data_IF_483303926135
#
_entry.id   IF_483303926135
#
_cell.length_a   1.000
_cell.length_b   1.000
_cell.length_c   1.000
_cell.angle_alpha   90.00
_cell.angle_beta   90.00
_cell.angle_gamma   90.00
#
_symmetry.space_group_name_H-M   'P 1'
#
loop_
_entity.id
_entity.type
_entity.pdbx_description
1 polymer ?
#
# COMPACT_ATOMS: atom_id res chain seq x y z
N UNK A 1 16.99 0.12 1.93
CA UNK A 1 15.31 0.15 2.06
C UNK A 1 14.38 -1.51 2.57
N UNK A 2 13.71 -1.27 2.94
CA UNK A 2 13.37 -2.52 3.69
C UNK A 2 11.04 -2.26 2.67
N UNK A 3 11.00 -3.07 2.13
CA UNK A 3 9.67 -2.87 1.32
C UNK A 3 9.19 -4.51 2.14
N UNK A 4 7.70 -4.29 2.57
CA UNK A 4 6.96 -4.88 3.41
C UNK A 4 5.94 -5.79 2.58
N UNK A 5 6.21 -6.87 3.12
CA UNK A 5 5.36 -7.96 2.54
C UNK A 5 4.53 -8.48 2.69
N UNK A 6 3.24 -8.41 2.13
CA UNK A 6 1.71 -8.62 2.54
C UNK A 6 1.64 -10.18 1.69
N UNK A 7 1.31 -11.14 2.58
CA UNK A 7 1.40 -12.77 2.23
C UNK A 7 0.26 -13.24 2.18
N UNK A 8 -0.29 -13.88 1.05
CA UNK A 8 -1.68 -14.90 1.19
C UNK A 8 -2.63 -13.92 0.72
N UNK A 9 -2.59 -13.24 0.35
CA UNK A 9 -3.69 -11.79 -0.15
C UNK A 9 -3.96 -12.45 -1.81
N UNK A 10 -5.06 -12.76 -2.70
CA UNK A 10 -5.72 -13.11 -4.01
C UNK A 10 -5.14 -12.12 -4.75
N UNK A 11 -4.85 -11.17 -4.95
CA UNK A 11 -4.90 -10.59 -5.99
C UNK A 11 -3.90 -9.00 -5.77
N UNK A 12 -3.31 -8.27 -6.43
CA UNK A 12 -2.64 -7.10 -6.23
C UNK A 12 -3.72 -5.91 -6.23
N UNK A 13 -4.61 -6.48 -6.81
CA UNK A 13 -6.34 -5.58 -7.28
C UNK A 13 -6.99 -5.47 -5.55
N UNK A 14 -7.16 -6.71 -4.91
CA UNK A 14 -7.80 -6.68 -3.65
C UNK A 14 -6.76 -5.88 -2.66
N UNK A 15 -5.28 -5.91 -2.67
CA UNK A 15 -4.48 -5.31 -1.83
C UNK A 15 -5.19 -3.44 -2.63
N UNK A 16 -4.97 -3.16 -3.20
CA UNK A 16 -5.10 -1.70 -4.39
C UNK A 16 -6.66 -1.43 -3.50
N UNK A 17 -7.86 -2.11 -3.28
CA UNK A 17 -9.10 -1.59 -3.52
C UNK A 17 -9.13 -1.13 -1.64
N UNK A 18 -8.20 -2.05 -0.52
CA UNK A 18 -8.22 -2.22 0.18
C UNK A 18 -7.67 -0.64 0.72
N UNK A 19 -6.18 -0.64 -0.09
CA UNK A 19 -5.29 0.55 0.18
C UNK A 19 -5.97 1.93 0.34
N UNK A 20 -7.00 2.23 -1.33
CA UNK A 20 -7.95 3.16 -1.70
C UNK A 20 -8.98 3.22 -0.44
N UNK A 21 -9.49 2.73 -0.25
CA UNK A 21 -10.80 2.67 1.23
C UNK A 21 -10.16 3.11 2.62
N UNK A 22 -8.77 2.51 3.11
CA UNK A 22 -8.41 3.39 3.88
C UNK A 22 -7.97 4.69 3.54
N UNK A 23 -7.35 5.02 2.69
CA UNK A 23 -7.27 6.67 2.30
C UNK A 23 -8.81 7.15 2.59
N UNK A 24 -9.66 6.85 1.20
CA UNK A 24 -10.78 7.48 1.39
C UNK A 24 -11.98 7.38 2.69
N UNK A 25 -10.88 6.85 3.96
CA UNK A 25 -11.75 6.95 5.26
C UNK A 25 -10.52 7.40 6.20
N UNK A 26 -9.59 7.87 5.77
CA UNK A 26 -8.63 7.93 7.10
C UNK A 26 -8.81 9.06 7.98
N UNK A 27 -10.00 9.50 8.32
CA UNK A 27 -10.16 10.60 9.24
C UNK A 27 -10.43 9.48 10.42
N UNK A 28 -11.40 8.66 9.41
CA UNK A 28 -11.51 7.32 10.52
C UNK A 28 -10.25 6.96 11.60
N UNK A 29 -9.52 6.77 10.37
CA UNK A 29 -8.33 5.59 10.90
C UNK A 29 -7.26 6.28 11.68
N UNK A 30 -6.82 7.69 11.20
CA UNK A 30 -7.23 9.24 12.27
C UNK A 30 -6.81 9.24 13.41
N UNK A 31 -8.75 9.19 13.80
CA UNK A 31 -9.25 9.37 14.86
C UNK A 31 -8.81 8.39 15.82
N UNK A 32 -8.86 6.63 15.53
CA UNK A 32 -8.90 5.39 16.08
C UNK A 32 -7.37 5.41 16.74
N UNK A 33 -6.68 5.62 15.67
CA UNK A 33 -5.19 5.52 15.96
C UNK A 33 -4.64 6.40 16.76
N UNK A 34 -5.01 8.05 16.74
CA UNK A 34 -4.65 8.48 17.37
C UNK A 34 -5.45 9.19 18.77
N UNK A 35 -6.53 8.37 18.55
CA UNK A 35 -7.83 9.56 19.65
C UNK A 35 -8.02 10.93 19.51
N UNK A 36 -7.75 11.46 18.27
CA UNK A 36 -7.98 12.72 18.10
C UNK A 36 -9.62 12.94 17.38
N UNK A 37 -9.75 13.56 17.38
CA UNK A 37 -11.28 14.05 17.02
C UNK A 37 -10.48 14.65 15.35
N UNK A 38 -11.05 13.65 14.12
CA UNK A 38 -10.85 13.89 12.89
C UNK A 38 -11.90 14.32 12.07
N UNK A 39 -12.30 14.93 11.31
CA UNK A 39 -13.14 15.59 10.54
C UNK A 39 -12.97 15.65 8.98
N UNK A 40 -13.61 15.10 8.61
CA UNK A 40 -12.95 15.81 6.84
C UNK A 40 -14.04 16.88 6.52
N UNK A 41 -13.58 17.81 6.01
CA UNK A 41 -14.42 18.90 5.23
C UNK A 41 -15.15 19.18 3.77
N UNK A 42 -14.18 18.54 3.17
CA UNK A 42 -14.44 18.30 1.06
C UNK A 42 -13.56 17.20 1.06
N UNK A 43 -14.66 16.09 0.01
CA UNK A 43 -13.97 15.31 -0.85
C UNK A 43 -14.25 15.09 -2.26
N UNK A 44 -13.51 15.59 -2.88
CA UNK A 44 -14.03 15.29 -4.70
C UNK A 44 -13.21 14.30 -5.38
N UNK A 45 -13.67 13.88 -6.18
CA UNK A 45 -12.64 12.63 -6.77
C UNK A 45 -13.26 12.43 -8.50
N UNK A 46 -12.24 12.89 -9.40
CA UNK A 46 -12.18 12.70 -10.77
C UNK A 46 -11.25 11.60 -11.50
N UNK A 47 -12.19 10.75 -12.37
CA UNK A 47 -11.56 9.52 -12.91
C UNK A 47 -11.97 8.35 -12.09
N UNK A 48 -11.75 7.33 -13.27
CA UNK A 48 -12.28 6.03 -13.07
C UNK A 48 -10.75 4.54 -12.45
N UNK A 49 -10.32 4.42 -13.13
CA UNK A 49 -9.05 3.92 -13.11
C UNK A 49 -7.50 4.30 -12.86
N UNK A 50 -7.80 5.71 -12.80
CA UNK A 50 -6.64 6.63 -12.65
C UNK A 50 -7.45 7.58 -12.07
N UNK A 51 -7.37 7.76 -10.96
CA UNK A 51 -8.45 8.45 -9.88
C UNK A 51 -7.43 9.83 -9.29
N UNK A 52 -7.88 11.10 -9.22
CA UNK A 52 -7.52 12.36 -8.67
C UNK A 52 -8.09 12.53 -7.76
N UNK A 53 -8.16 12.91 -6.30
CA UNK A 53 -9.04 13.04 -5.14
C UNK A 53 -8.07 14.07 -4.52
N UNK A 54 -8.86 15.23 -4.07
CA UNK A 54 -8.83 16.21 -2.81
C UNK A 54 -9.63 16.13 -1.50
N UNK A 55 -9.14 16.03 -0.77
CA UNK A 55 -9.39 16.18 0.47
C UNK A 55 -8.79 16.74 1.82
N UNK A 56 -9.67 17.57 2.79
CA UNK A 56 -8.99 18.38 4.06
C UNK A 56 -9.72 17.35 5.46
N UNK A 57 -8.29 17.38 6.21
CA UNK A 57 -8.57 16.88 7.40
C UNK A 57 -8.61 17.83 8.29
N UNK A 58 -9.39 18.00 9.18
CA UNK A 58 -8.89 18.89 10.36
C UNK A 58 -9.15 17.75 11.85
N UNK A 59 -8.30 17.50 12.12
CA UNK A 59 -7.93 17.32 13.64
C UNK A 59 -8.01 18.03 14.90
N UNK A 60 -8.31 17.97 15.42
CA UNK A 60 -8.81 18.39 17.24
C UNK A 60 -7.83 17.51 18.06
N UNK A 61 -6.89 18.33 18.52
CA UNK A 61 -6.11 17.22 19.62
C UNK A 61 -6.76 16.98 20.85
N UNK A 62 -6.18 17.05 21.93
CA UNK A 62 -6.79 16.90 23.44
C UNK A 62 -6.09 17.89 23.84
N UNK A 63 -5.10 18.71 23.50
CA UNK A 63 -4.11 19.78 23.84
C UNK A 63 -5.00 20.79 23.38
N UNK A 64 -5.82 20.45 22.75
CA UNK A 64 -6.55 21.98 22.16
C UNK A 64 -5.98 22.12 20.88
N UNK A 65 -4.94 21.42 20.48
CA UNK A 65 -4.28 22.36 19.08
C UNK A 65 -5.14 21.06 17.78
N UNK A 66 -5.76 22.35 16.85
CA UNK A 66 -6.08 21.99 15.97
C UNK A 66 -5.25 22.27 14.49
N UNK A 67 -5.34 20.77 13.99
CA UNK A 67 -4.60 20.64 13.03
C UNK A 67 -5.22 20.58 11.68
N UNK A 68 -4.62 21.14 10.86
CA UNK A 68 -5.17 21.27 8.81
C UNK A 68 -4.16 20.56 8.45
N UNK A 69 -4.85 19.32 7.39
CA UNK A 69 -4.00 18.59 5.88
C UNK A 69 -5.35 18.51 5.18
N UNK A 70 -5.14 19.52 4.17
CA UNK A 70 -4.95 19.72 2.73
C UNK A 70 -4.51 18.70 1.66
N UNK A 71 -5.14 17.74 1.06
CA UNK A 71 -4.39 17.11 0.52
C UNK A 71 -4.82 16.73 -0.70
N UNK A 72 -4.03 16.23 -2.00
CA UNK A 72 -4.08 15.69 -2.92
C UNK A 72 -3.22 14.20 -3.29
N UNK A 73 -4.77 13.22 -3.89
CA UNK A 73 -4.41 12.18 -3.96
C UNK A 73 -4.60 11.55 -5.39
N UNK A 74 -3.57 11.04 -5.89
CA UNK A 74 -3.38 10.21 -6.87
C UNK A 74 -3.06 8.95 -6.99
N UNK A 75 -4.18 7.88 -7.59
CA UNK A 75 -3.69 6.59 -8.13
C UNK A 75 -3.92 5.86 -9.34
N UNK A 76 -3.18 5.02 -9.22
CA UNK A 76 -3.10 4.01 -10.54
C UNK A 76 -2.95 3.05 -10.74
N UNK A 77 -3.36 2.09 -11.50
CA UNK A 77 -3.56 0.51 -11.31
C UNK A 77 -3.03 0.35 -12.63
N UNK A 78 -1.82 -0.37 -12.61
CA UNK A 78 -0.93 -0.82 -13.96
C UNK A 78 -1.35 -2.52 -14.12
N UNK A 79 -2.67 -2.89 -14.77
CA UNK A 79 -3.11 -4.16 -14.89
C UNK A 79 -2.08 -4.90 -15.80
N UNK A 80 -1.67 -4.82 -16.63
CA UNK A 80 -0.71 -5.36 -18.15
C UNK A 80 -0.26 -4.67 -19.24
N UNK A 81 0.56 -3.70 -18.54
CA UNK A 81 0.96 -2.35 -19.74
C UNK A 81 2.53 -2.11 -18.79
N UNK A 82 3.29 -2.40 -20.53
CA UNK A 82 4.70 -2.21 -20.64
C UNK A 82 5.32 -1.60 -19.69
N UNK A 83 4.98 -1.20 -18.52
CA UNK A 83 6.15 -1.33 -17.12
C UNK A 83 6.12 -3.06 -16.49
N UNK A 84 7.80 -2.98 -15.86
CA UNK A 84 7.91 -3.77 -14.91
C UNK A 84 8.26 -5.28 -15.44
N UNK A 85 8.17 -5.39 -16.19
CA UNK A 85 8.14 -6.95 -17.00
C UNK A 85 7.26 -7.23 -17.73
N UNK A 86 5.92 -6.34 -17.63
CA UNK A 86 4.66 -6.70 -17.59
C UNK A 86 3.88 -6.89 -16.57
N UNK A 87 4.43 -7.10 -15.10
CA UNK A 87 3.77 -7.36 -14.02
C UNK A 87 3.09 -6.49 -13.17
N UNK A 88 1.50 -6.72 -12.63
CA UNK A 88 0.71 -5.56 -12.25
C UNK A 88 1.46 -4.96 -11.30
N UNK A 89 1.18 -3.23 -11.50
CA UNK A 89 1.63 -2.63 -10.66
C UNK A 89 0.68 -1.51 -9.91
N UNK A 90 0.92 -0.90 -9.22
CA UNK A 90 0.09 0.03 -8.32
C UNK A 90 1.04 1.57 -7.90
N UNK A 91 0.59 2.84 -8.39
CA UNK A 91 1.22 3.75 -7.54
C UNK A 91 0.21 4.45 -6.78
N UNK A 92 0.40 5.37 -6.07
CA UNK A 92 -0.77 6.14 -5.32
C UNK A 92 0.03 6.78 -4.35
N UNK A 93 -0.28 8.13 -4.63
CA UNK A 93 0.78 9.23 -4.23
C UNK A 93 -0.50 10.56 -3.03
N UNK A 94 0.07 10.83 -1.87
CA UNK A 94 -0.44 11.78 -1.77
C UNK A 94 0.04 12.94 -1.16
N UNK A 95 -0.04 14.30 -1.77
CA UNK A 95 0.81 15.57 -1.25
C UNK A 95 -0.29 16.50 -0.66
N UNK A 96 0.23 17.43 0.09
CA UNK A 96 -0.55 18.76 0.54
C UNK A 96 -0.43 19.82 -0.66
N UNK A 97 -1.46 20.03 -0.51
CA UNK A 97 -1.87 21.80 -1.46
C UNK A 97 -1.27 22.88 -0.88
N UNK A 98 -1.01 23.26 -1.22
CA UNK A 98 0.12 24.52 -0.96
C UNK A 98 -0.75 26.20 -0.99
N UNK A 99 -1.40 26.74 -1.88
CA UNK A 99 -2.37 27.31 -2.02
C UNK A 99 -3.70 26.76 -2.44
N UNK A 100 -4.44 27.39 -1.54
CA UNK A 100 -5.91 26.94 -1.88
C UNK A 100 -6.52 28.44 -2.07
N UNK A 101 -7.09 28.73 -3.12
CA UNK A 101 -7.67 30.33 -2.93
C UNK A 101 -9.60 30.14 -2.45
N UNK A 102 -10.17 28.74 -2.72
CA UNK A 102 -11.70 28.78 -2.58
C UNK A 102 -11.21 28.34 -0.94
N UNK A 103 -10.80 27.70 -0.38
CA UNK A 103 -10.73 27.24 0.85
C UNK A 103 -9.34 28.19 1.68
N UNK A 104 -8.81 29.12 1.29
CA UNK A 104 -7.66 30.07 2.10
C UNK A 104 -7.41 29.17 3.83
N UNK A 105 -5.88 28.84 3.97
CA UNK A 105 -5.88 28.35 5.07
C UNK A 105 -5.53 29.42 5.92
N UNK A 106 -5.63 29.13 7.39
CA UNK A 106 -6.30 30.50 8.56
C UNK A 106 -5.04 29.78 9.50
N UNK A 107 -3.87 30.27 9.53
CA UNK A 107 -2.40 30.12 10.98
C UNK A 107 -3.44 30.34 12.67
N UNK A 108 -4.00 31.34 12.25
CA UNK A 108 -4.77 31.73 13.03
C UNK A 108 -5.76 30.45 14.50
N UNK A 109 -6.38 29.77 13.72
CA UNK A 109 -7.75 28.93 13.97
C UNK A 109 -6.50 27.61 13.95
N UNK A 110 -5.81 27.05 12.95
CA UNK A 110 -5.00 25.89 12.44
C UNK A 110 -3.97 25.82 12.63
N UNK A 111 -3.03 24.81 12.89
CA UNK A 111 -1.70 24.72 12.39
C UNK A 111 -1.51 23.59 11.28
N UNK A 112 -0.74 24.10 10.11
CA UNK A 112 -0.63 23.04 8.69
C UNK A 112 -0.14 21.85 9.22
N UNK A 113 -0.81 20.72 8.69
CA UNK A 113 0.30 19.48 8.82
C UNK A 113 0.66 18.81 7.02
N UNK A 114 1.85 19.26 6.74
CA UNK A 114 2.05 18.73 5.15
C UNK A 114 3.34 17.63 5.52
N UNK A 115 2.25 16.35 4.98
CA UNK A 115 2.98 14.88 4.89
C UNK A 115 2.30 14.94 3.24
N UNK A 116 3.96 14.77 2.85
CA UNK A 116 3.47 13.71 1.58
C UNK A 116 3.80 12.44 1.66
N UNK A 117 3.20 11.48 1.04
CA UNK A 117 3.61 9.97 0.98
C UNK A 117 3.63 9.56 -0.63
N UNK A 118 4.72 8.37 -1.21
CA UNK A 118 4.08 7.39 -2.07
C UNK A 118 3.99 6.42 -1.85
N UNK A 119 3.48 5.35 -2.36
CA UNK A 119 3.23 4.09 -2.24
C UNK A 119 3.27 2.99 -3.64
N UNK A 120 4.14 2.61 -3.94
CA UNK A 120 4.19 1.11 -4.92
C UNK A 120 4.01 0.31 -4.58
N UNK A 121 3.05 -0.93 -5.48
CA UNK A 121 3.12 -1.76 -4.63
C UNK A 121 2.87 -2.52 -6.20
N UNK A 122 3.39 -4.24 -6.07
CA UNK A 122 3.62 -4.94 -7.05
C UNK A 122 3.72 -6.35 -6.93
N UNK A 123 3.41 -7.07 -7.70
CA UNK A 123 2.97 -8.64 -7.79
C UNK A 123 4.45 -9.76 -7.45
N UNK A 124 4.37 -10.22 -6.47
CA UNK A 124 5.47 -11.14 -6.89
C UNK A 124 4.89 -12.78 -6.76
N UNK A 125 4.98 -13.25 -7.79
CA UNK A 125 4.55 -14.92 -7.48
C UNK A 125 5.76 -15.84 -7.67
N UNK A 126 6.41 -16.69 -6.59
CA UNK A 126 6.91 -17.40 -5.92
C UNK A 126 6.48 -18.56 -6.85
N UNK A 127 7.26 -19.00 -7.56
CA UNK A 127 7.09 -20.41 -8.02
C UNK A 127 7.93 -21.63 -7.24
N UNK A 128 7.12 -22.44 -6.01
CA UNK A 128 8.00 -23.38 -5.77
C UNK A 128 8.66 -23.76 -6.56
N UNK A 129 10.26 -23.96 -6.89
CA UNK A 129 11.14 -25.17 -7.58
C UNK A 129 11.15 -26.63 -6.60
N UNK A 130 10.33 -27.30 -7.17
CA UNK A 130 10.41 -28.64 -6.71
C UNK A 130 12.09 -29.02 -6.81
N UNK A 131 12.41 -28.74 -5.87
CA UNK A 131 13.79 -29.62 -5.14
C UNK A 131 13.85 -30.58 -5.63
N UNK A 132 13.82 -31.16 -6.26
CA UNK A 132 14.27 -32.86 -6.54
C UNK A 132 15.58 -33.52 -6.08
N UNK A 133 15.31 -33.22 -4.57
CA UNK A 133 16.12 -34.34 -3.89
C UNK A 133 16.71 -35.82 -4.31
N UNK A 134 18.04 -35.53 -5.45
CA UNK A 134 18.38 -36.72 -6.16
C UNK A 134 19.46 -37.03 -5.32
N UNK A 135 19.02 -38.12 -4.07
CA UNK A 135 20.52 -38.34 -3.17
C UNK A 135 21.14 -39.65 -4.01
N UNK A 136 21.53 -39.34 -5.09
CA UNK A 136 22.62 -40.80 -5.90
C UNK A 136 23.83 -41.10 -4.53
N UNK A 137 23.46 -42.59 -4.34
CA UNK A 137 24.43 -43.03 -3.89
C UNK A 137 24.50 -44.67 -4.15
N UNK A 138 25.43 -44.80 -5.17
CA UNK A 138 25.80 -45.67 -5.59
C UNK A 138 26.84 -46.49 -4.78
N UNK A 139 25.92 -48.24 -4.93
CA UNK A 139 26.57 -49.37 -3.72
C UNK A 139 25.95 -50.78 -4.42
N UNK A 140 27.07 -51.66 -4.63
CA UNK A 140 27.17 -52.70 -5.40
C UNK A 140 26.87 -53.79 -4.78
N UNK A 141 25.47 -54.95 -5.40
CA UNK A 141 24.72 -55.79 -5.64
C UNK A 141 24.91 -56.88 -4.06
N UNK A 142 23.82 -57.75 -4.31
CA UNK A 142 23.72 -59.04 -4.01
C UNK A 142 22.19 -59.95 -4.49
N UNK A 143 21.78 -60.86 -5.31
CA UNK A 143 21.39 -61.67 -5.56
C UNK A 143 19.93 -62.29 -5.14
N UNK A 144 19.26 -62.38 -6.18
CA UNK A 144 17.48 -62.94 -6.27
C UNK A 144 17.05 -64.80 -5.52
N UNK A 145 16.01 -65.12 -5.47
CA UNK A 145 14.85 -65.11 -6.18
C UNK A 145 13.64 -65.22 -5.20
N UNK A 146 12.36 -64.96 -6.47
CA UNK A 146 10.69 -65.57 -6.08
C UNK A 146 10.07 -65.20 -4.99
N UNK A 147 9.12 -64.76 -5.18
CA UNK A 147 7.81 -65.60 -5.91
C UNK A 147 6.77 -63.86 -5.85
N UNK A 148 5.49 -64.41 -7.09
CA UNK A 148 4.24 -63.92 -7.50
C UNK A 148 3.33 -63.47 -6.49
N UNK A 149 2.66 -62.68 -6.46
CA UNK A 149 1.60 -62.39 -6.72
C UNK A 149 0.65 -60.96 -7.27
N UNK A 150 -0.41 -61.00 -7.71
CA UNK A 150 -1.10 -59.67 -8.55
C UNK A 150 -2.13 -59.14 -7.89
N UNK A 151 -2.28 -57.83 -7.96
CA UNK A 151 -3.11 -56.86 -7.44
C UNK A 151 -3.26 -55.71 -8.50
N UNK A 152 -4.31 -55.01 -9.06
CA UNK A 152 -4.42 -53.92 -9.52
C UNK A 152 -4.84 -52.76 -8.47
N UNK A 153 -4.81 -51.39 -9.08
CA UNK A 153 -6.07 -50.49 -8.10
C UNK A 153 -4.69 -49.19 -9.05
N UNK A 154 -5.22 -48.59 -9.96
CA UNK A 154 -5.07 -47.32 -10.38
C UNK A 154 -5.46 -46.37 -9.45
N UNK A 155 -5.31 -46.20 -8.47
CA UNK A 155 -5.75 -44.91 -7.99
C UNK A 155 -5.14 -43.30 -8.41
N UNK A 156 -5.77 -42.81 -8.87
CA UNK A 156 -6.22 -41.27 -8.99
C UNK A 156 -5.07 -40.41 -7.94
N UNK A 157 -4.25 -40.15 -8.28
CA UNK A 157 -3.26 -39.29 -7.26
C UNK A 157 -3.83 -37.88 -8.08
N UNK A 158 -4.77 -37.35 -6.76
CA UNK A 158 -5.40 -36.46 -7.20
C UNK A 158 -4.20 -35.34 -7.20
N UNK A 159 -4.08 -34.70 -7.68
CA UNK A 159 -2.63 -33.62 -8.03
C UNK A 159 -3.28 -32.27 -6.66
N UNK A 160 -2.79 -32.35 -5.78
CA UNK A 160 -3.13 -31.36 -4.92
C UNK A 160 -2.29 -30.32 -5.51
N UNK A 161 -3.40 -29.00 -5.91
CA UNK A 161 -3.02 -28.17 -6.34
C UNK A 161 -1.83 -27.66 -5.69
N UNK A 162 -0.56 -26.85 -6.55
CA UNK A 162 0.04 -26.32 -6.00
C UNK A 162 -0.29 -24.97 -5.90
N UNK A 163 -0.66 -24.62 -4.16
CA UNK A 163 -1.55 -22.97 -3.99
C UNK A 163 -0.19 -22.33 -4.19
N UNK A 164 -0.34 -21.59 -5.50
CA UNK A 164 0.43 -20.62 -5.57
C UNK A 164 0.54 -19.00 -4.50
N UNK A 165 1.00 -19.24 -3.66
CA UNK A 165 0.87 -18.27 -2.67
C UNK A 165 1.51 -16.49 -3.57
N UNK A 166 0.71 -15.86 -3.44
CA UNK A 166 0.87 -14.39 -3.85
C UNK A 166 1.06 -13.68 -2.81
N UNK A 167 2.33 -12.79 -3.34
CA UNK A 167 3.06 -12.01 -2.15
C UNK A 167 2.76 -10.43 -2.91
N UNK A 168 2.62 -9.31 -2.37
CA UNK A 168 2.46 -8.61 -2.74
C UNK A 168 3.56 -7.36 -2.03
N UNK A 169 4.64 -6.79 -2.36
CA UNK A 169 5.53 -6.15 -2.42
C UNK A 169 5.09 -4.74 -1.96
N UNK A 170 5.17 -3.98 -1.23
CA UNK A 170 5.02 -3.11 -1.05
C UNK A 170 6.50 -1.78 -0.44
N UNK A 171 6.63 -0.90 -1.38
CA UNK A 171 7.61 0.00 -1.19
C UNK A 171 6.98 1.62 -0.72
N UNK A 172 7.09 2.18 0.22
CA UNK A 172 6.60 3.49 0.56
C UNK A 172 7.95 4.49 1.02
N UNK A 173 7.77 5.82 0.86
CA UNK A 173 8.09 6.89 0.69
C UNK A 173 7.41 7.87 1.60
N UNK A 174 7.85 8.53 2.59
CA UNK A 174 7.09 9.36 3.43
C UNK A 174 7.90 10.71 3.80
N UNK A 175 7.58 11.87 3.01
CA UNK A 175 7.86 13.27 3.57
C UNK A 175 7.52 14.29 4.31
N UNK A 176 8.12 14.46 5.60
CA UNK A 176 7.05 15.82 6.08
C UNK A 176 8.14 16.83 5.26
N UNK A 177 6.88 18.34 4.95
CA UNK A 177 7.07 19.35 4.69
C UNK A 177 7.32 20.07 5.53
N UNK A 178 8.03 21.00 5.95
CA UNK A 178 8.35 21.63 7.51
C UNK A 178 8.59 22.95 6.55
N UNK A 179 7.30 23.63 6.58
CA UNK A 179 7.03 25.35 6.10
C UNK A 179 7.43 25.92 7.23
N UNK A 180 8.37 26.55 7.15
CA UNK A 180 8.94 28.05 8.42
C UNK A 180 8.40 28.97 7.84
N UNK A 181 7.23 29.62 8.42
CA UNK A 181 6.16 30.51 8.30
C UNK A 181 7.42 32.03 8.41
N UNK A 182 7.92 32.63 7.44
CA UNK A 182 8.36 33.33 8.21
C UNK A 182 7.33 34.32 8.97
N UNK A 183 7.52 34.86 10.36
CA UNK A 183 6.99 35.92 10.61
C UNK A 183 7.22 37.08 10.03
N UNK A 184 6.44 37.71 9.12
CA UNK A 184 6.61 39.21 8.87
C UNK A 184 6.10 39.84 10.21
N UNK A 185 6.92 39.98 11.07
CA UNK A 185 6.74 41.63 11.85
C UNK A 185 6.00 42.24 11.35
N UNK A 186 4.84 43.18 11.78
CA UNK A 186 4.48 44.11 11.68
C UNK A 186 5.56 45.62 11.69
N UNK A 187 5.82 45.66 10.34
CA UNK A 187 6.61 47.04 10.69
C UNK A 187 5.45 48.36 11.43
N UNK A 188 5.89 47.89 12.48
CA UNK A 188 5.64 49.79 12.95
C UNK A 188 5.97 50.70 12.62
N UNK A 189 5.07 51.78 11.71
CA UNK A 189 5.39 52.88 11.24
C UNK A 189 5.03 53.52 12.61
N UNK A 190 5.99 53.99 13.38
CA UNK A 190 6.43 54.97 13.99
C UNK A 190 6.45 56.38 13.52
N UNK A 191 5.82 57.17 12.92
CA UNK A 191 5.49 58.89 12.74
C UNK A 191 5.80 58.66 11.68
#
# INVERSE_FOLDING_TARGET
YSGKHLVGVKSLKEVYEAAKFFLTNVEISTTEALGNITVREDYDTVGDDESIASFRLNSARQSGIVTESNKVLYDKYYGHRTFLDGRPCLVMITDSVDKDDLHPYDPKLRIRLDVGAAFSMMELRQKRSRDGNKYKTSGVACTQPREIDAGATTGDAKSEGNEEKMTVIVQSAIFLKILCHKLTSPQTRLV
#
